data_IF_053539578269
#
_entry.id   IF_053539578269
#
_cell.length_a   1.000
_cell.length_b   1.000
_cell.length_c   1.000
_cell.angle_alpha   90.00
_cell.angle_beta   90.00
_cell.angle_gamma   90.00
#
_symmetry.space_group_name_H-M   'P 1'
#
loop_
_entity.id
_entity.type
_entity.pdbx_description
1 polymer ?
#
# COMPACT_ATOMS: atom_id res chain seq x y z
N UNK A 1 21.05 -0.69 28.37
CA UNK A 1 20.43 0.93 27.72
C UNK A 1 19.57 0.52 26.38
N UNK A 2 20.48 -0.08 25.79
CA UNK A 2 20.41 -0.32 24.21
C UNK A 2 18.59 -0.56 24.22
N UNK A 3 18.33 -1.73 25.22
CA UNK A 3 16.85 -2.45 25.01
C UNK A 3 16.29 -1.83 25.61
N UNK A 4 15.90 -0.18 26.11
CA UNK A 4 15.12 0.73 26.44
C UNK A 4 15.11 1.54 25.29
N UNK A 5 15.98 2.25 25.11
CA UNK A 5 16.14 2.86 23.91
C UNK A 5 15.46 2.23 22.83
N UNK A 6 15.65 1.15 21.97
CA UNK A 6 14.56 0.70 21.04
C UNK A 6 13.40 0.04 21.07
N UNK A 7 12.80 -0.04 23.02
CA UNK A 7 11.32 0.11 23.26
C UNK A 7 10.89 1.25 22.92
N UNK A 8 11.54 2.75 23.19
CA UNK A 8 11.24 3.85 23.05
C UNK A 8 10.31 4.08 21.51
N UNK A 9 11.75 4.03 20.87
CA UNK A 9 11.40 4.15 19.60
C UNK A 9 10.21 3.38 18.72
N UNK A 10 10.28 1.92 19.25
CA UNK A 10 9.23 1.02 18.34
C UNK A 10 7.92 1.48 18.99
N UNK A 11 7.36 2.05 20.88
CA UNK A 11 6.69 2.68 20.75
C UNK A 11 6.23 4.06 19.91
N UNK A 12 7.06 4.74 19.49
CA UNK A 12 6.78 5.42 18.65
C UNK A 12 6.30 5.54 17.32
N UNK A 13 6.70 4.54 16.62
CA UNK A 13 6.42 3.94 15.22
C UNK A 13 5.15 3.52 15.08
N UNK A 14 4.81 2.67 16.30
CA UNK A 14 3.66 2.53 16.94
C UNK A 14 2.64 3.08 16.60
N UNK A 15 2.85 4.29 17.16
CA UNK A 15 1.98 5.20 17.72
C UNK A 15 2.10 6.27 16.24
N UNK A 16 3.26 6.82 15.31
CA UNK A 16 2.64 7.11 14.07
C UNK A 16 1.90 5.98 13.19
N UNK A 17 2.04 5.04 13.10
CA UNK A 17 1.27 4.07 12.11
C UNK A 17 -0.11 4.13 12.88
N UNK A 18 -0.38 4.18 13.72
CA UNK A 18 -1.89 4.05 14.57
C UNK A 18 -2.54 5.57 14.35
N UNK A 19 -1.73 6.49 14.44
CA UNK A 19 -2.25 8.04 13.73
C UNK A 19 -2.86 7.86 12.13
N UNK A 20 -2.15 7.19 11.55
CA UNK A 20 -2.16 7.07 10.03
C UNK A 20 -2.95 6.50 9.94
N UNK A 21 -3.43 5.27 10.35
CA UNK A 21 -4.47 4.19 10.48
C UNK A 21 -5.96 5.14 11.25
N UNK A 22 -5.87 5.79 12.13
CA UNK A 22 -7.37 6.80 12.30
C UNK A 22 -7.57 7.76 10.90
N UNK A 23 -6.51 8.62 10.70
CA UNK A 23 -6.78 9.72 9.98
C UNK A 23 -7.08 9.01 8.25
N UNK A 24 -6.45 7.74 8.33
CA UNK A 24 -7.16 7.02 6.87
C UNK A 24 -8.81 6.55 7.19
N UNK A 25 -8.91 6.35 8.08
CA UNK A 25 -10.25 5.81 8.16
C UNK A 25 -11.06 6.71 8.22
N UNK A 26 -10.82 8.08 9.27
CA UNK A 26 -11.84 9.34 9.23
C UNK A 26 -11.97 9.81 7.85
N UNK A 27 -10.81 10.01 7.40
CA UNK A 27 -11.09 10.57 5.70
C UNK A 27 -11.35 9.98 5.02
N UNK A 28 -11.43 8.65 4.72
CA UNK A 28 -11.97 7.73 3.48
C UNK A 28 -13.22 6.75 4.28
N UNK A 29 -13.43 7.08 5.28
CA UNK A 29 -14.74 6.07 5.49
C UNK A 29 -15.87 6.35 5.31
N UNK A 30 -16.54 7.34 4.73
CA UNK A 30 -17.70 7.39 3.06
C UNK A 30 -17.78 6.96 2.00
N UNK A 31 -16.24 6.81 1.69
CA UNK A 31 -15.80 6.28 0.32
C UNK A 31 -16.08 5.06 0.73
N UNK A 32 -15.62 4.12 2.32
CA UNK A 32 -16.33 2.82 1.63
C UNK A 32 -17.02 2.00 1.00
N UNK A 33 -18.52 3.11 0.98
CA UNK A 33 -19.29 2.38 0.71
C UNK A 33 -19.84 2.31 -1.04
N UNK A 34 -18.63 3.68 -1.25
CA UNK A 34 -19.01 4.01 -3.02
C UNK A 34 -18.56 2.70 -4.04
N UNK A 35 -19.63 2.21 -4.98
CA UNK A 35 -19.92 1.36 -5.57
C UNK A 35 -18.62 1.65 -6.91
N UNK A 36 -18.35 0.71 -7.57
CA UNK A 36 -16.91 0.16 -8.63
C UNK A 36 -17.87 1.74 -9.94
N UNK A 37 -16.42 2.28 -10.63
CA UNK A 37 -16.54 3.25 -11.07
C UNK A 37 -15.42 3.03 -12.36
N UNK A 38 -15.42 3.87 -13.56
CA UNK A 38 -14.92 3.43 -14.43
C UNK A 38 -14.22 2.64 -15.11
N UNK A 39 -12.80 2.82 -14.69
CA UNK A 39 -11.83 1.11 -14.81
C UNK A 39 -12.24 -0.10 -14.38
N UNK A 40 -13.07 0.18 -13.28
CA UNK A 40 -13.33 -1.04 -11.83
C UNK A 40 -13.87 -1.64 -13.26
N UNK A 41 -14.75 -1.35 -14.07
CA UNK A 41 -15.65 -2.27 -14.72
C UNK A 41 -15.07 -3.34 -16.05
N UNK A 42 -14.25 -2.75 -16.35
CA UNK A 42 -12.98 -3.42 -17.12
C UNK A 42 -11.90 -4.64 -16.63
N UNK A 43 -11.70 -3.94 -15.44
CA UNK A 43 -10.58 -4.73 -14.80
C UNK A 43 -10.95 -5.74 -13.21
N UNK A 44 -11.75 -5.66 -12.97
CA UNK A 44 -12.66 -5.96 -11.54
C UNK A 44 -14.08 -6.84 -12.52
N UNK A 45 -14.97 -5.83 -12.64
CA UNK A 45 -16.46 -6.46 -12.60
C UNK A 45 -16.55 -7.05 -14.14
N UNK A 46 -15.93 -6.76 -14.88
CA UNK A 46 -16.16 -7.63 -16.60
C UNK A 46 -14.37 -8.53 -16.93
N UNK A 47 -13.77 -8.58 -15.79
CA UNK A 47 -12.38 -9.06 -15.92
C UNK A 47 -12.73 -10.77 -15.19
N UNK A 48 -13.22 -11.48 -16.02
CA UNK A 48 -13.40 -12.83 -15.56
C UNK A 48 -11.91 -13.88 -15.08
N UNK A 49 -10.96 -13.20 -15.38
CA UNK A 49 -9.59 -14.03 -15.26
C UNK A 49 -9.25 -13.42 -13.52
N UNK A 50 -9.76 -12.44 -13.02
CA UNK A 50 -9.80 -11.67 -11.58
C UNK A 50 -10.34 -12.49 -10.92
N UNK A 51 -11.64 -12.96 -11.81
CA UNK A 51 -12.54 -13.92 -11.03
C UNK A 51 -12.13 -15.35 -10.61
N UNK A 52 -10.89 -15.65 -11.07
CA UNK A 52 -10.51 -17.12 -10.51
C UNK A 52 -8.97 -16.92 -9.93
N UNK A 53 -9.07 -17.15 -8.86
CA UNK A 53 -7.27 -17.37 -7.95
C UNK A 53 -6.57 -18.13 -8.87
N UNK A 54 -6.64 -19.09 -9.46
CA UNK A 54 -5.78 -19.99 -10.06
C UNK A 54 -5.01 -18.90 -11.53
N UNK A 55 -5.87 -17.85 -11.95
CA UNK A 55 -5.11 -16.99 -12.85
C UNK A 55 -4.09 -16.29 -12.43
N UNK A 56 -3.43 -15.99 -10.86
CA UNK A 56 -2.89 -15.01 -10.25
C UNK A 56 -1.40 -15.16 -11.06
N UNK A 57 -0.89 -16.33 -11.12
CA UNK A 57 0.50 -16.25 -11.98
C UNK A 57 0.46 -15.49 -13.22
N UNK A 58 -0.76 -16.05 -14.17
CA UNK A 58 -0.57 -15.35 -15.43
C UNK A 58 -0.84 -14.26 -15.45
N UNK A 59 -0.90 -13.38 -14.34
CA UNK A 59 -0.79 -11.79 -14.57
C UNK A 59 0.14 -11.35 -14.84
N UNK A 60 1.19 -11.93 -14.41
CA UNK A 60 2.71 -11.33 -14.98
C UNK A 60 3.27 -12.18 -15.96
N UNK A 61 2.82 -12.88 -16.88
CA UNK A 61 3.43 -13.53 -18.43
C UNK A 61 1.97 -13.42 -18.78
N UNK A 62 0.99 -13.55 -18.97
CA UNK A 62 -0.12 -13.00 -20.62
C UNK A 62 -0.97 -11.77 -19.90
N UNK A 63 -0.46 -10.25 -20.71
CA UNK A 63 -1.37 -9.37 -20.53
C UNK A 63 -2.44 -9.28 -20.84
N UNK A 64 -3.33 -10.55 -21.75
CA UNK A 64 -4.83 -10.75 -22.40
C UNK A 64 -5.53 -10.81 -20.86
N UNK A 65 -5.13 -11.21 -20.03
CA UNK A 65 -6.09 -11.53 -18.62
C UNK A 65 -6.14 -9.99 -18.02
N UNK A 66 -4.98 -8.72 -18.04
CA UNK A 66 -5.19 -7.86 -17.23
C UNK A 66 -5.94 -7.21 -17.56
N UNK A 67 -7.31 -7.30 -18.64
CA UNK A 67 -8.29 -5.95 -18.57
C UNK A 67 -9.20 -6.86 -19.63
N UNK A 68 -10.65 -6.54 -19.35
CA UNK A 68 -11.75 -7.77 -20.13
C UNK A 68 -11.34 -6.65 -21.59
N UNK A 69 -10.79 -5.75 -22.00
CA UNK A 69 -10.79 -4.57 -22.79
C UNK A 69 -9.44 -5.36 -23.98
N UNK A 70 -9.94 -5.36 -24.90
CA UNK A 70 -8.80 -6.60 -25.89
C UNK A 70 -8.27 -5.07 -26.66
N UNK A 71 -7.04 -5.05 -26.69
CA UNK A 71 -6.15 -4.15 -28.30
C UNK A 71 -6.20 -2.55 -27.67
N UNK A 72 -6.34 -2.12 -26.19
CA UNK A 72 -6.44 -0.92 -25.92
C UNK A 72 -5.16 -1.08 -24.75
N UNK A 73 -4.32 0.48 -24.72
CA UNK A 73 -3.00 0.74 -23.63
C UNK A 73 -3.48 0.22 -22.50
N UNK A 74 -3.18 -1.24 -22.21
CA UNK A 74 -3.31 -2.18 -20.74
C UNK A 74 -2.04 -1.67 -20.53
N UNK A 75 -2.07 -0.80 -18.84
CA UNK A 75 -1.11 -0.44 -18.39
C UNK A 75 -0.66 -2.19 -17.57
N UNK A 76 0.45 -2.58 -17.43
CA UNK A 76 0.71 -3.81 -16.95
C UNK A 76 1.05 -3.12 -15.68
N UNK A 77 -0.04 -3.81 -14.72
CA UNK A 77 0.24 -3.71 -13.28
C UNK A 77 -0.54 -5.11 -12.86
N UNK A 78 0.47 -6.38 -12.83
CA UNK A 78 0.20 -7.63 -12.60
C UNK A 78 0.33 -7.44 -10.82
N UNK A 79 0.59 -6.99 -9.89
CA UNK A 79 0.45 -6.86 -8.44
C UNK A 79 -1.14 -6.17 -8.23
N UNK A 80 -1.56 -5.18 -8.92
CA UNK A 80 -2.84 -4.68 -8.88
C UNK A 80 -3.83 -5.90 -8.87
N UNK A 81 -3.71 -6.40 -10.10
CA UNK A 81 -4.77 -7.78 -10.44
C UNK A 81 -4.57 -8.98 -9.65
N UNK A 82 -3.25 -8.85 -8.80
CA UNK A 82 -3.48 -10.05 -7.95
C UNK A 82 -4.46 -9.81 -6.81
N UNK A 83 -3.81 -8.43 -6.02
CA UNK A 83 -4.89 -7.40 -5.29
C UNK A 83 -6.49 -7.68 -5.43
N UNK A 84 -6.76 -7.62 -6.85
CA UNK A 84 -8.42 -7.84 -7.50
C UNK A 84 -8.63 -9.16 -7.11
N UNK A 85 -7.66 -10.41 -7.62
CA UNK A 85 -8.22 -11.39 -7.54
C UNK A 85 -8.46 -12.05 -6.35
N UNK A 86 -7.69 -11.53 -5.48
CA UNK A 86 -7.60 -11.82 -3.91
C UNK A 86 -8.84 -11.03 -2.89
N UNK A 87 -9.29 -9.72 -3.49
CA UNK A 87 -10.26 -9.79 -2.62
C UNK A 87 -12.03 -10.30 -3.62
N UNK A 88 -11.60 -10.49 -5.16
CA UNK A 88 -12.42 -11.46 -5.59
C UNK A 88 -13.25 -12.60 -4.29
N UNK A 89 -11.93 -13.34 -4.43
CA UNK A 89 -11.80 -14.75 -3.60
C UNK A 89 -12.32 -14.63 -2.43
N UNK A 90 -12.20 -13.49 -1.77
CA UNK A 90 -12.69 -13.25 0.10
C UNK A 90 -14.66 -12.43 0.21
N UNK A 91 -14.61 -11.60 -0.88
CA UNK A 91 -15.78 -10.60 -0.87
C UNK A 91 -16.05 -10.67 -2.09
N UNK A 92 -16.10 -11.20 -3.35
CA UNK A 92 -16.51 -11.47 -4.92
C UNK A 92 -16.96 -9.74 -5.16
N UNK A 93 -18.03 -9.48 -5.69
CA UNK A 93 -18.09 -7.92 -6.09
C UNK A 93 -18.63 -6.73 -4.98
N UNK A 94 -18.27 -7.15 -3.89
CA UNK A 94 -18.45 -6.30 -2.86
C UNK A 94 -17.03 -4.98 -2.85
N UNK A 95 -17.62 -4.04 -2.69
CA UNK A 95 -16.67 -3.12 -3.24
C UNK A 95 -15.91 -2.08 -1.91
N UNK A 96 -16.31 -2.44 -0.34
CA UNK A 96 -15.93 -2.67 0.77
C UNK A 96 -14.46 -3.36 0.59
N UNK A 97 -14.11 -4.26 0.40
CA UNK A 97 -12.90 -4.84 0.15
C UNK A 97 -11.98 -4.44 -0.31
N UNK A 98 -12.06 -4.01 -1.41
CA UNK A 98 -11.71 -3.57 -2.60
C UNK A 98 -10.69 -1.81 -1.93
N UNK A 99 -11.60 -1.27 -1.81
CA UNK A 99 -11.76 0.26 -0.87
C UNK A 99 -10.58 0.34 0.71
N UNK A 100 -10.86 -1.23 1.92
CA UNK A 100 -10.20 -1.65 2.75
C UNK A 100 -8.62 -1.55 1.79
N UNK A 101 -8.79 -2.91 1.02
CA UNK A 101 -6.81 -2.67 0.29
C UNK A 101 -6.47 -1.54 0.05
N UNK A 102 -6.83 -1.35 -0.59
CA UNK A 102 -6.33 0.47 -1.38
C UNK A 102 -5.72 1.74 0.01
N UNK A 103 -7.03 1.35 1.06
CA UNK A 103 -6.38 2.44 2.37
C UNK A 103 -4.98 1.65 2.70
N UNK A 104 -5.41 0.02 2.90
CA UNK A 104 -4.19 -0.32 3.72
C UNK A 104 -2.39 0.28 2.96
N UNK A 105 -2.87 -0.32 1.60
CA UNK A 105 -1.59 0.31 0.81
C UNK A 105 -0.91 1.31 0.91
N UNK A 106 -2.30 2.73 0.93
CA UNK A 106 -2.07 3.91 1.18
C UNK A 106 -1.36 4.16 2.27
N UNK A 107 -2.47 3.83 3.22
CA UNK A 107 -1.25 3.83 5.08
C UNK A 107 -0.20 3.22 5.10
N UNK A 108 0.47 2.20 4.31
CA UNK A 108 1.59 1.65 4.52
C UNK A 108 2.81 2.32 3.93
N UNK A 109 2.06 2.67 2.57
CA UNK A 109 3.12 3.70 1.74
C UNK A 109 3.67 5.24 2.33
N UNK A 110 2.54 5.56 2.68
CA UNK A 110 2.86 6.62 4.29
C UNK A 110 3.39 6.74 4.93
N UNK A 111 3.35 5.13 6.17
CA UNK A 111 4.74 5.16 6.69
C UNK A 111 6.00 4.21 6.26
N UNK A 112 5.62 3.63 5.30
CA UNK A 112 7.13 3.70 4.80
C UNK A 112 7.59 4.98 4.51
N UNK A 113 7.04 6.13 3.68
CA UNK A 113 7.82 7.57 3.68
C UNK A 113 8.36 8.25 5.00
N UNK A 114 7.15 8.13 5.99
CA UNK A 114 7.75 8.13 7.47
C UNK A 114 9.03 7.37 8.11
N UNK A 115 9.00 6.32 7.78
CA UNK A 115 10.52 5.60 8.23
C UNK A 115 11.90 6.05 7.49
N UNK A 116 11.50 5.98 5.85
CA UNK A 116 12.70 6.57 5.77
C UNK A 116 13.51 7.91 5.58
N UNK A 117 12.35 9.50 5.79
CA UNK A 117 12.49 10.30 6.15
C UNK A 117 13.15 9.93 7.60
N UNK A 118 12.99 9.59 8.54
CA UNK A 118 13.33 9.44 9.49
C UNK A 118 14.56 9.14 9.57
N UNK A 119 14.87 7.82 8.89
CA UNK A 119 16.06 7.55 9.07
C UNK A 119 17.18 8.02 8.27
N UNK A 120 16.75 8.97 7.25
CA UNK A 120 17.72 9.87 6.56
C UNK A 120 18.06 11.30 7.60
N UNK A 121 17.09 11.71 8.38
CA UNK A 121 17.53 12.24 9.24
C UNK A 121 18.54 12.04 10.57
N UNK A 122 18.02 10.68 11.65
CA UNK A 122 19.18 10.12 12.04
C UNK A 122 20.57 10.26 11.17
N UNK A 123 20.28 9.87 10.09
CA UNK A 123 21.84 9.58 9.71
C UNK A 123 22.44 10.89 9.36
N UNK A 124 21.72 12.10 8.89
CA UNK A 124 22.36 13.50 9.12
C UNK A 124 22.65 13.70 10.31
N UNK A 125 21.97 13.52 11.62
CA UNK A 125 22.62 13.86 12.86
C UNK A 125 23.76 13.58 13.50
N UNK A 126 24.23 12.04 12.99
CA UNK A 126 25.09 11.34 13.51
C UNK A 126 26.49 12.07 12.21
N UNK A 127 26.10 12.54 11.70
CA UNK A 127 27.27 12.93 10.65
C UNK A 127 27.75 14.34 11.09
N UNK A 128 27.00 15.17 11.65
CA UNK A 128 26.98 16.26 11.92
C UNK A 128 27.92 16.37 13.18
N UNK A 129 27.20 15.46 14.15
CA UNK A 129 28.06 15.58 15.53
C UNK A 129 29.75 14.57 15.35
N UNK A 130 29.83 14.16 14.17
CA UNK A 130 31.07 13.40 13.96
C UNK A 130 32.19 14.93 13.84
N UNK A 131 31.33 15.63 12.86
CA UNK A 131 31.98 16.98 12.74
C UNK A 131 32.49 17.83 13.24
N UNK A 132 31.45 18.15 14.12
CA UNK A 132 31.59 18.97 15.47
C UNK A 132 32.48 18.36 16.75
N UNK A 133 31.99 17.32 16.68
CA UNK A 133 33.81 16.36 17.20
C UNK A 133 34.85 16.79 17.06
N UNK A 134 35.68 16.75 15.86
CA UNK A 134 36.64 17.14 14.70
C UNK A 134 36.82 18.12 14.59
N UNK A 135 36.06 19.28 15.33
CA UNK A 135 36.51 20.84 15.31
C UNK A 135 36.95 21.55 16.51
N UNK A 136 36.28 20.56 17.40
CA UNK A 136 36.84 20.91 19.17
C UNK A 136 37.54 19.75 19.82
N UNK A 137 38.59 19.48 19.76
CA UNK A 137 39.60 18.68 20.37
C UNK A 137 40.03 19.14 21.89
#
# INVERSE_FOLDING_TARGET
MDNMLNNSQLKQKAGVLIIFILLGLGIYFNSLQNGFHYDDQHYIIRNLYVQSPGNILYFFTDHRMLSSLSGIFIHYRPLMMVSYALNYYFGELNPVGYHLVNLAFHVGSAFLLFLIVNAMLGAGLEDRSILTSKLHP
#
